data_IF_592758723693
#
_entry.id   IF_592758723693
#
_cell.length_a   1.000
_cell.length_b   1.000
_cell.length_c   1.000
_cell.angle_alpha   90.00
_cell.angle_beta   90.00
_cell.angle_gamma   90.00
#
_symmetry.space_group_name_H-M   'P 1'
#
loop_
_entity.id
_entity.type
_entity.pdbx_description
1 polymer ?
#
# COMPACT_ATOMS: atom_id res chain seq x y z
N UNK A 1 23.53 -0.02 19.36
CA UNK A 1 21.73 -0.21 19.23
C UNK A 1 21.49 0.10 17.51
N UNK A 2 20.96 -1.35 17.42
CA UNK A 2 20.75 -1.35 15.51
C UNK A 2 20.30 -2.26 15.54
N UNK A 3 18.23 -1.86 15.80
CA UNK A 3 17.37 -2.93 15.51
C UNK A 3 17.18 -2.69 13.60
N UNK A 4 18.26 -3.84 13.16
CA UNK A 4 17.94 -4.25 11.89
C UNK A 4 16.86 -4.56 11.26
N UNK A 5 16.04 -3.35 10.53
CA UNK A 5 14.95 -3.69 10.15
C UNK A 5 15.48 -4.37 8.74
N UNK A 6 16.10 -5.80 8.82
CA UNK A 6 16.14 -7.00 7.73
C UNK A 6 15.67 -6.29 6.89
N UNK A 7 16.32 -6.03 5.85
CA UNK A 7 16.48 -5.21 4.32
C UNK A 7 15.36 -6.33 3.66
N UNK A 8 13.96 -5.92 3.57
CA UNK A 8 13.03 -6.29 2.65
C UNK A 8 13.48 -6.45 1.42
N UNK A 9 14.05 -7.17 0.95
CA UNK A 9 14.46 -7.48 -0.56
C UNK A 9 13.53 -6.64 -1.17
N UNK A 10 13.99 -6.25 -2.83
CA UNK A 10 13.01 -5.03 -3.56
C UNK A 10 11.45 -5.43 -3.66
N UNK A 11 11.68 -6.77 -4.20
CA UNK A 11 10.01 -6.94 -4.58
C UNK A 11 9.09 -7.47 -3.21
N UNK A 12 9.75 -6.80 -1.79
CA UNK A 12 8.84 -7.67 -0.47
C UNK A 12 8.25 -5.90 -0.05
N UNK A 13 8.93 -4.91 -0.65
CA UNK A 13 8.82 -3.44 -0.35
C UNK A 13 7.33 -2.66 -0.84
N UNK A 14 7.05 -3.32 -1.60
CA UNK A 14 5.76 -3.24 -2.92
C UNK A 14 4.90 -3.89 -1.95
N UNK A 15 5.42 -4.71 -1.52
CA UNK A 15 3.63 -5.92 -1.37
C UNK A 15 3.68 -5.04 0.44
N UNK A 16 4.06 -4.62 1.14
CA UNK A 16 4.00 -3.92 2.47
C UNK A 16 3.98 -2.14 2.46
N UNK A 17 3.54 -2.03 1.54
CA UNK A 17 3.42 -0.43 1.59
C UNK A 17 2.18 -0.33 2.00
N UNK A 18 1.70 0.62 3.10
CA UNK A 18 0.21 1.14 3.46
C UNK A 18 -0.50 1.44 1.78
N UNK A 19 0.48 1.48 0.79
CA UNK A 19 -0.39 2.60 -0.38
C UNK A 19 -1.04 1.02 -1.83
N UNK A 20 -0.59 0.27 -1.59
CA UNK A 20 -0.89 -1.12 -2.03
C UNK A 20 -2.27 -1.18 -1.67
N UNK A 21 -2.49 -1.22 -0.30
CA UNK A 21 -3.89 -1.27 0.21
C UNK A 21 -5.23 -0.06 0.57
N UNK A 22 -4.05 0.95 0.31
CA UNK A 22 -4.54 2.28 0.87
C UNK A 22 -5.76 2.95 -0.37
N UNK A 23 -5.96 2.48 -1.18
CA UNK A 23 -7.26 3.05 -2.06
C UNK A 23 -8.29 3.20 -1.14
N UNK A 24 -8.72 4.13 -0.30
CA UNK A 24 -9.81 4.19 0.77
C UNK A 24 -10.93 4.75 0.19
N UNK A 25 -11.09 5.01 -1.18
CA UNK A 25 -11.89 5.86 -1.84
C UNK A 25 -13.28 4.64 -1.53
N UNK A 26 -14.72 5.42 -1.41
CA UNK A 26 -15.61 4.89 -0.75
C UNK A 26 -15.96 3.84 -1.69
N UNK A 27 -15.62 3.79 -3.03
CA UNK A 27 -15.48 2.53 -4.46
C UNK A 27 -15.66 1.49 -4.10
N UNK A 28 -14.21 1.07 -2.94
CA UNK A 28 -13.52 -0.22 -2.82
C UNK A 28 -14.34 -0.80 -1.83
N UNK A 29 -14.82 -0.28 -1.06
CA UNK A 29 -15.22 -0.93 0.43
C UNK A 29 -16.19 -1.69 -0.08
N UNK A 30 -16.64 -2.18 -1.68
CA UNK A 30 -17.44 -3.46 -1.49
C UNK A 30 -16.72 -3.92 -2.98
N UNK A 31 -16.93 -5.40 -3.53
CA UNK A 31 -16.46 -5.65 -4.86
C UNK A 31 -17.82 -6.08 -5.65
N UNK A 32 -18.64 -5.42 -5.33
CA UNK A 32 -19.84 -5.03 -6.04
C UNK A 32 -19.91 -3.42 -6.87
N UNK A 33 -19.43 -2.39 -6.67
CA UNK A 33 -18.79 -1.32 -6.91
C UNK A 33 -17.83 -1.59 -7.84
N UNK A 34 -16.99 -2.97 -8.09
CA UNK A 34 -16.47 -2.71 -9.52
C UNK A 34 -17.33 -2.76 -10.80
N UNK A 35 -16.97 -1.72 -11.62
CA UNK A 35 -17.68 -1.75 -12.97
C UNK A 35 -16.76 -3.31 -13.64
N UNK A 36 -17.84 -3.59 -14.45
CA UNK A 36 -17.34 -5.20 -14.97
C UNK A 36 -16.46 -5.60 -15.95
N UNK A 37 -15.77 -3.95 -16.15
CA UNK A 37 -13.99 -4.30 -17.21
C UNK A 37 -12.97 -3.82 -15.99
N UNK A 38 -13.38 -3.91 -15.02
CA UNK A 38 -12.56 -3.58 -13.60
C UNK A 38 -11.43 -4.34 -13.45
N UNK A 39 -9.96 -4.17 -13.24
CA UNK A 39 -8.97 -5.22 -13.44
C UNK A 39 -9.34 -6.00 -11.62
N UNK A 40 -9.65 -5.06 -11.13
CA UNK A 40 -9.60 -5.71 -9.61
C UNK A 40 -10.82 -6.68 -9.03
N UNK A 41 -11.73 -6.61 -10.11
CA UNK A 41 -12.59 -7.95 -9.76
C UNK A 41 -12.03 -9.77 -9.90
N UNK A 42 -11.01 -9.96 -10.50
CA UNK A 42 -9.95 -10.85 -11.06
C UNK A 42 -8.84 -10.92 -9.64
N UNK A 43 -8.83 -9.89 -9.34
CA UNK A 43 -7.56 -9.83 -7.99
C UNK A 43 -8.75 -10.71 -6.92
N UNK A 44 -7.46 -11.70 -6.53
CA UNK A 44 -8.23 -12.40 -5.03
C UNK A 44 -8.28 -12.00 -3.57
N UNK A 45 -7.19 -10.63 -3.35
CA UNK A 45 -7.51 -9.79 -2.54
C UNK A 45 -8.51 -8.92 -2.23
N UNK A 46 -9.23 -8.40 -3.92
CA UNK A 46 -10.61 -7.67 -4.16
C UNK A 46 -11.45 -8.78 -3.93
N UNK A 47 -11.73 -10.22 -4.08
CA UNK A 47 -12.77 -11.35 -3.97
C UNK A 47 -13.48 -10.33 -2.52
N UNK A 48 -15.38 -11.36 -2.17
CA UNK A 48 -16.32 -10.68 -1.07
C UNK A 48 -15.64 -11.68 -0.20
N UNK A 49 -14.79 -12.26 0.26
CA UNK A 49 -14.40 -13.43 0.98
C UNK A 49 -13.01 -12.53 2.01
N UNK A 50 -12.38 -11.73 1.10
CA UNK A 50 -11.18 -11.38 1.42
C UNK A 50 -11.33 -10.42 1.43
N UNK A 51 -11.69 -9.21 0.87
CA UNK A 51 -12.14 -7.87 0.88
C UNK A 51 -12.26 -7.03 2.45
N UNK A 52 -13.23 -7.79 3.58
CA UNK A 52 -13.44 -7.08 4.22
C UNK A 52 -12.22 -7.30 5.22
N UNK A 53 -11.75 -8.39 5.19
CA UNK A 53 -10.34 -8.20 6.06
C UNK A 53 -8.99 -7.67 5.98
N UNK A 54 -9.15 -7.47 4.59
CA UNK A 54 -8.31 -6.80 3.86
C UNK A 54 -8.56 -4.91 4.37
N UNK A 55 -9.88 -4.75 4.41
CA UNK A 55 -10.74 -3.17 5.11
C UNK A 55 -10.00 -2.77 6.33
N UNK A 56 -9.84 -4.19 7.27
CA UNK A 56 -9.32 -3.65 8.34
C UNK A 56 -8.21 -3.15 8.84
N UNK A 57 -7.43 -3.35 8.18
CA UNK A 57 -6.37 -3.06 7.71
C UNK A 57 -6.56 -0.94 7.35
N UNK A 58 -6.80 -0.48 6.49
CA UNK A 58 -7.39 0.64 5.92
C UNK A 58 -7.60 1.26 6.89
N UNK A 59 -9.03 0.69 8.37
CA UNK A 59 -9.70 1.46 8.85
C UNK A 59 -8.89 1.93 9.79
N UNK A 60 -7.76 0.95 10.42
CA UNK A 60 -6.68 1.25 11.33
C UNK A 60 -5.57 2.07 11.01
N UNK A 61 -5.51 1.94 9.44
CA UNK A 61 -4.40 3.29 8.98
C UNK A 61 -5.65 4.56 9.07
N UNK A 62 -6.83 4.29 8.70
CA UNK A 62 -7.41 6.18 8.64
C UNK A 62 -8.03 6.26 9.93
N UNK A 63 -7.76 5.47 10.94
CA UNK A 63 -7.93 6.18 12.51
C UNK A 63 -6.20 6.94 12.87
N UNK A 64 -5.52 6.23 11.99
CA UNK A 64 -3.93 7.20 12.89
C UNK A 64 -4.32 8.44 11.65
N UNK A 65 -4.12 8.47 10.64
CA UNK A 65 -4.66 9.67 9.54
C UNK A 65 -5.43 10.40 9.90
N UNK A 66 -6.71 10.16 10.58
CA UNK A 66 -7.70 11.27 10.93
C UNK A 66 -7.18 12.02 12.04
N UNK A 67 -6.23 11.10 13.26
CA UNK A 67 -5.50 11.94 14.25
C UNK A 67 -4.39 13.02 14.02
N UNK A 68 -3.63 12.81 12.43
CA UNK A 68 -3.04 13.85 11.86
C UNK A 68 -3.63 14.92 11.10
N UNK A 69 -4.75 14.62 10.77
CA UNK A 69 -5.72 16.11 10.09
C UNK A 69 -5.32 15.59 8.62
N UNK A 70 -4.57 13.98 8.38
CA UNK A 70 -4.36 13.64 6.70
C UNK A 70 -5.16 12.67 6.26
N UNK A 71 -4.92 12.36 4.97
CA UNK A 71 -5.74 11.50 4.82
C UNK A 71 -4.35 10.02 4.68
N UNK A 72 -5.55 9.09 4.62
CA UNK A 72 -4.52 7.49 4.15
C UNK A 72 -2.83 7.70 3.39
N UNK A 73 -3.25 8.26 1.76
CA UNK A 73 -1.95 8.52 1.31
C UNK A 73 -1.47 9.17 1.74
N UNK A 74 -1.07 10.57 2.32
CA UNK A 74 -0.54 11.27 2.82
C UNK A 74 0.57 10.83 4.38
N UNK A 75 -0.66 9.68 5.01
CA UNK A 75 0.19 9.52 6.11
C UNK A 75 1.41 7.98 5.55
N UNK A 76 1.28 7.80 4.72
CA UNK A 76 1.54 6.92 4.17
C UNK A 76 2.94 6.73 3.41
N UNK A 77 2.52 8.10 2.37
CA UNK A 77 3.67 8.91 2.14
C UNK A 77 4.74 9.52 2.75
N UNK A 78 4.31 10.10 3.72
CA UNK A 78 4.91 10.40 4.91
C UNK A 78 5.67 9.16 5.75
N UNK A 79 5.38 8.75 6.16
CA UNK A 79 5.87 7.08 7.19
C UNK A 79 6.71 6.49 5.88
N UNK A 80 6.47 6.18 4.66
CA UNK A 80 7.99 6.16 3.37
C UNK A 80 9.10 6.44 3.63
N UNK A 81 8.88 8.34 3.53
CA UNK A 81 9.98 9.09 3.81
C UNK A 81 10.79 8.86 5.22
N UNK A 82 9.78 8.76 6.20
CA UNK A 82 10.59 8.58 7.77
C UNK A 82 11.53 6.93 7.68
N UNK A 83 11.08 6.12 6.66
CA UNK A 83 12.15 4.49 6.96
C UNK A 83 13.37 5.07 6.32
N UNK A 84 13.90 5.95 5.67
CA UNK A 84 15.27 6.60 5.61
C UNK A 84 15.31 7.70 4.78
N UNK A 85 16.54 8.10 4.80
CA UNK A 85 17.02 9.17 4.29
C UNK A 85 17.28 9.36 2.54
N UNK A 86 17.54 8.08 2.31
CA UNK A 86 17.41 7.57 0.68
C UNK A 86 16.45 7.14 0.11
N UNK A 87 15.16 7.06 0.83
CA UNK A 87 13.73 6.87 0.00
C UNK A 87 13.14 7.86 -0.40
N UNK A 88 13.01 7.88 -1.52
CA UNK A 88 12.13 9.20 -2.34
C UNK A 88 10.67 8.12 -2.96
N UNK A 89 9.71 7.83 -2.49
CA UNK A 89 8.27 7.94 -2.99
C UNK A 89 8.39 8.42 -4.35
N UNK A 90 7.78 7.89 -5.19
CA UNK A 90 7.12 8.03 -6.59
C UNK A 90 5.93 8.46 -7.04
N UNK A 91 5.00 8.88 -6.39
CA UNK A 91 3.84 8.45 -6.48
C UNK A 91 3.19 8.68 -7.56
N UNK A 92 2.82 7.89 -8.44
CA UNK A 92 1.85 8.49 -9.67
C UNK A 92 0.53 8.72 -9.54
N UNK A 93 0.31 9.75 -10.45
CA UNK A 93 -0.96 10.44 -11.22
C UNK A 93 -1.45 10.70 -11.85
N UNK A 94 -2.93 10.63 -12.55
CA UNK A 94 -3.46 10.84 -13.74
C UNK A 94 -4.38 12.54 -13.43
N UNK A 95 -4.69 12.76 -11.77
CA UNK A 95 -5.42 13.82 -11.11
C UNK A 95 -4.82 14.76 -10.47
N UNK A 96 -5.05 16.13 -10.89
CA UNK A 96 -4.43 16.98 -10.26
C UNK A 96 -4.73 17.34 -8.67
N UNK A 97 -5.62 17.09 -8.63
CA UNK A 97 -6.23 16.90 -6.85
C UNK A 97 -5.43 15.72 -5.94
N UNK A 98 -5.07 14.69 -6.72
CA UNK A 98 -4.09 13.71 -5.61
C UNK A 98 -2.72 14.12 -5.90
N UNK A 99 -2.25 15.20 -6.90
CA UNK A 99 -1.15 15.46 -7.04
C UNK A 99 -0.89 16.51 -5.67
N UNK A 100 -1.65 17.45 -5.21
CA UNK A 100 -1.98 18.26 -3.93
C UNK A 100 -2.13 17.51 -3.07
N UNK A 101 -2.80 16.41 -3.24
CA UNK A 101 -2.33 15.30 -1.52
C UNK A 101 -1.62 14.60 -1.62
N UNK A 102 -0.74 14.64 -2.76
CA UNK A 102 0.33 14.06 -2.66
C UNK A 102 1.20 14.73 -2.12
N UNK A 103 1.58 15.81 -2.29
CA UNK A 103 2.54 17.20 -1.78
C UNK A 103 2.21 16.95 -0.28
N UNK A 104 1.29 17.55 -0.62
CA UNK A 104 0.78 18.02 0.87
C UNK A 104 1.25 16.99 2.01
N UNK A 105 1.36 15.75 1.78
CA UNK A 105 2.36 14.21 2.61
C UNK A 105 3.63 15.01 3.21
N UNK A 106 4.09 16.17 2.35
CA UNK A 106 5.26 16.86 2.95
C UNK A 106 5.29 17.54 3.98
N UNK A 107 3.93 18.11 4.74
CA UNK A 107 3.80 18.81 5.99
C UNK A 107 3.49 17.99 6.55
N UNK A 108 3.33 16.25 6.90
CA UNK A 108 2.84 15.46 7.62
C UNK A 108 4.17 15.21 8.75
N UNK A 109 4.12 15.74 9.87
CA UNK A 109 5.23 15.32 10.55
C UNK A 109 4.67 14.19 11.50
N UNK A 110 5.65 13.06 10.89
CA UNK A 110 5.22 11.89 12.42
C UNK A 110 5.91 11.87 13.63
N UNK A 111 5.70 11.89 14.90
CA UNK A 111 6.43 11.66 16.03
C UNK A 111 6.87 10.28 16.02
N UNK A 112 7.45 9.69 17.16
CA UNK A 112 8.60 8.02 17.35
C UNK A 112 7.15 7.53 18.07
N UNK A 113 5.99 8.11 18.06
CA UNK A 113 5.00 7.25 18.32
C UNK A 113 4.14 7.01 17.38
N UNK A 114 4.08 7.98 16.39
CA UNK A 114 3.16 8.05 15.04
C UNK A 114 3.74 6.85 14.18
N UNK A 115 5.14 6.54 14.61
CA UNK A 115 6.17 5.47 13.83
C UNK A 115 5.54 4.40 13.97
N UNK A 116 5.66 3.91 15.20
CA UNK A 116 5.26 3.14 16.31
C UNK A 116 4.37 2.34 16.18
N UNK A 117 3.10 2.96 15.95
CA UNK A 117 1.69 2.72 15.94
C UNK A 117 1.43 2.27 14.85
N UNK A 118 2.03 3.11 13.41
CA UNK A 118 1.97 2.60 12.11
C UNK A 118 2.27 0.82 11.50
N UNK A 119 3.84 0.90 12.68
CA UNK A 119 4.62 -0.17 12.08
C UNK A 119 3.82 -0.99 12.76
N UNK A 120 3.07 -0.99 13.84
CA UNK A 120 2.44 -1.82 14.46
C UNK A 120 0.81 -2.25 13.73
N UNK A 121 0.58 -1.63 13.38
CA UNK A 121 -0.43 -1.74 12.16
C UNK A 121 -0.24 -2.67 10.81
N UNK A 122 1.02 -2.21 10.24
CA UNK A 122 2.01 -2.90 8.99
C UNK A 122 2.38 -4.26 9.27
N UNK A 123 3.07 -4.60 10.70
CA UNK A 123 3.24 -5.99 11.25
C UNK A 123 2.27 -6.65 11.31
N UNK A 124 1.18 -6.28 12.15
CA UNK A 124 -0.75 -7.02 11.82
C UNK A 124 -1.17 -7.55 10.82
N UNK A 125 -0.76 -6.81 9.47
CA UNK A 125 -1.17 -6.75 8.38
C UNK A 125 -1.50 -8.02 7.99
N UNK A 126 -2.40 -9.10 7.85
CA UNK A 126 -2.47 -10.06 7.37
C UNK A 126 -3.54 -9.58 6.32
N UNK A 127 -3.01 -9.18 5.16
CA UNK A 127 -3.21 -9.63 3.67
C UNK A 127 -3.90 -10.52 3.53
N UNK A 128 -5.04 -11.29 2.86
CA UNK A 128 -5.46 -12.34 1.91
C UNK A 128 -6.13 -11.79 0.88
N UNK A 129 -5.46 -13.05 0.18
CA UNK A 129 -5.36 -13.62 -0.79
C UNK A 129 -4.42 -12.78 -1.96
N UNK A 130 -4.02 -13.15 -3.06
CA UNK A 130 -2.84 -13.45 -4.20
C UNK A 130 -2.99 -11.72 -4.44
N UNK A 131 -1.68 -11.80 -4.91
CA UNK A 131 -1.17 -9.96 -5.85
C UNK A 131 -2.28 -10.07 -7.33
N UNK A 132 -1.74 -11.58 -7.43
CA UNK A 132 -1.92 -12.61 -9.07
C UNK A 132 -2.80 -13.12 -8.95
N UNK A 133 -3.72 -13.07 -9.68
CA UNK A 133 -4.91 -14.12 -10.44
C UNK A 133 -3.71 -15.70 -10.82
N UNK A 134 -4.45 -16.71 -9.83
CA UNK A 134 -3.73 -18.00 -10.50
C UNK A 134 -3.46 -18.05 -11.81
N UNK A 135 -4.46 -17.29 -12.91
CA UNK A 135 -3.88 -17.48 -13.91
C UNK A 135 -2.90 -16.80 -14.35
N UNK A 136 -2.37 -16.08 -13.72
CA UNK A 136 -1.69 -15.22 -14.33
C UNK A 136 -0.14 -15.27 -13.88
N UNK A 137 -0.14 -16.54 -12.53
CA UNK A 137 1.34 -17.14 -12.03
C UNK A 137 2.41 -17.25 -12.96
N UNK A 138 1.84 -18.21 -14.22
CA UNK A 138 2.76 -18.55 -15.17
C UNK A 138 3.66 -17.37 -15.40
N UNK A 139 3.26 -16.55 -15.69
CA UNK A 139 3.94 -14.98 -16.34
C UNK A 139 4.60 -14.25 -15.50
N UNK A 140 4.38 -14.45 -14.09
CA UNK A 140 5.20 -13.09 -13.29
C UNK A 140 6.44 -13.00 -12.86
N UNK A 141 6.79 -14.64 -12.92
CA UNK A 141 8.44 -15.06 -13.29
C UNK A 141 8.73 -16.01 -14.21
N UNK A 142 8.88 -14.98 -15.38
CA UNK A 142 9.26 -15.28 -16.76
C UNK A 142 10.90 -15.01 -16.39
N UNK A 143 11.79 -15.64 -17.10
CA UNK A 143 13.79 -15.76 -17.15
C UNK A 143 13.51 -15.05 -18.27
N UNK A 144 14.60 -13.67 -18.57
CA UNK A 144 14.74 -13.29 -19.28
C UNK A 144 15.73 -13.97 -20.35
N UNK A 145 15.60 -13.66 -21.67
CA UNK A 145 16.68 -14.49 -22.50
C UNK A 145 18.40 -14.11 -21.82
N UNK A 146 18.84 -15.05 -21.44
CA UNK A 146 20.35 -15.22 -21.47
C UNK A 146 21.10 -14.29 -22.37
N UNK A 147 21.82 -13.50 -22.27
CA UNK A 147 22.92 -12.98 -23.08
C UNK A 147 23.64 -13.97 -23.93
N UNK A 148 23.34 -13.59 -24.86
CA UNK A 148 24.50 -14.47 -25.98
C UNK A 148 25.63 -13.57 -26.12
N UNK A 149 26.86 -14.40 -25.59
CA UNK A 149 28.05 -13.62 -25.51
C UNK A 149 29.00 -13.44 -27.00
#
# INVERSE_FOLDING_TARGET
MGSSIRAANSESLSLRTPLSVADSSPEIRSAEHFDANDRRRILPRFSAENLPKNLEIVDRMEELASKKNCSVGQLTLAWLRSIGETVIPIPGTTKNRNLEENVGSLDVGLSPKDLEDINEVIQAADVQGDHHPRSMMPYVYVDTVPLEE
#
